data_IF_586618263656
#
_entry.id   IF_586618263656
#
_cell.length_a   1.000
_cell.length_b   1.000
_cell.length_c   1.000
_cell.angle_alpha   90.00
_cell.angle_beta   90.00
_cell.angle_gamma   90.00
#
_symmetry.space_group_name_H-M   'P 1'
#
loop_
_entity.id
_entity.type
_entity.pdbx_description
1 polymer ?
#
# COMPACT_ATOMS: atom_id res chain seq x y z
N UNK A 1 39.90 -64.27 -30.28
CA UNK A 1 40.51 -62.96 -30.08
C UNK A 1 39.50 -61.74 -29.25
N UNK A 2 39.90 -62.16 -28.05
CA UNK A 2 39.59 -60.65 -27.11
C UNK A 2 40.60 -59.27 -27.42
N UNK A 3 40.25 -57.78 -27.63
CA UNK A 3 40.76 -57.30 -26.81
C UNK A 3 40.05 -55.88 -26.73
N UNK A 4 39.97 -55.00 -25.77
CA UNK A 4 40.51 -54.97 -25.03
C UNK A 4 39.66 -53.83 -24.01
N UNK A 5 39.32 -53.85 -23.11
CA UNK A 5 38.31 -52.48 -22.29
C UNK A 5 39.49 -51.40 -22.21
N UNK A 6 38.71 -50.35 -22.58
CA UNK A 6 39.06 -48.88 -22.64
C UNK A 6 38.85 -47.99 -21.70
N UNK A 7 38.58 -47.41 -20.74
CA UNK A 7 38.06 -47.11 -19.76
C UNK A 7 37.34 -45.71 -19.66
N UNK A 8 36.33 -45.99 -19.46
CA UNK A 8 35.66 -44.82 -18.73
C UNK A 8 36.27 -43.74 -17.81
N UNK A 9 36.36 -42.76 -18.13
CA UNK A 9 37.34 -42.10 -17.01
C UNK A 9 36.36 -41.05 -16.21
N UNK A 10 35.92 -42.09 -14.85
CA UNK A 10 34.91 -41.36 -14.15
C UNK A 10 35.82 -40.53 -13.13
N UNK A 11 35.35 -39.19 -13.46
CA UNK A 11 36.36 -38.10 -12.52
C UNK A 11 35.63 -38.22 -10.82
N UNK A 12 36.74 -38.66 -10.44
CA UNK A 12 36.41 -38.75 -8.72
C UNK A 12 36.21 -37.80 -7.77
N UNK A 13 35.63 -36.56 -8.42
CA UNK A 13 35.47 -35.07 -7.77
C UNK A 13 34.21 -34.37 -8.19
N UNK A 14 33.21 -35.39 -8.43
CA UNK A 14 31.60 -34.87 -8.55
C UNK A 14 31.19 -34.94 -7.09
N UNK A 15 31.22 -34.69 -6.38
CA UNK A 15 30.81 -34.72 -4.63
C UNK A 15 29.04 -33.81 -5.38
N UNK A 16 28.21 -34.71 -5.73
CA UNK A 16 26.64 -33.96 -5.44
C UNK A 16 26.47 -34.78 -4.43
N UNK A 17 26.40 -34.07 -3.43
CA UNK A 17 25.49 -34.68 -2.23
C UNK A 17 24.27 -33.57 -3.00
N UNK A 18 23.27 -34.65 -3.03
CA UNK A 18 22.01 -34.69 -3.20
C UNK A 18 21.43 -34.64 -1.87
N UNK A 19 21.31 -33.62 -0.92
CA UNK A 19 20.42 -32.76 0.27
C UNK A 19 18.88 -33.45 -0.21
N UNK A 20 18.29 -34.35 0.47
CA UNK A 20 16.97 -34.41 0.77
C UNK A 20 16.29 -33.33 1.04
N UNK A 21 15.56 -32.79 -0.16
CA UNK A 21 14.63 -31.62 0.20
C UNK A 21 13.64 -32.05 1.10
N UNK A 22 13.68 -32.57 2.10
CA UNK A 22 12.33 -32.36 2.79
C UNK A 22 13.16 -32.31 4.39
N UNK A 23 12.62 -31.06 4.72
CA UNK A 23 13.00 -30.45 5.80
C UNK A 23 11.72 -31.24 7.07
N UNK A 24 12.19 -31.93 7.90
CA UNK A 24 11.91 -32.49 8.46
C UNK A 24 11.76 -31.44 9.85
N UNK A 25 10.67 -31.54 10.33
CA UNK A 25 10.00 -30.47 11.71
C UNK A 25 11.16 -30.31 12.59
N UNK A 26 12.14 -31.68 13.10
CA UNK A 26 13.04 -31.63 14.06
C UNK A 26 14.61 -30.55 13.63
N UNK A 27 14.42 -30.45 12.31
CA UNK A 27 15.56 -29.84 11.74
C UNK A 27 15.42 -28.29 12.28
N UNK A 28 14.32 -27.77 12.25
CA UNK A 28 14.03 -26.75 12.53
C UNK A 28 13.98 -26.25 13.98
N UNK A 29 13.40 -27.23 14.84
CA UNK A 29 13.59 -26.98 16.28
C UNK A 29 14.60 -26.93 16.85
N UNK A 30 15.76 -28.23 16.61
CA UNK A 30 17.58 -27.94 16.55
C UNK A 30 18.06 -26.56 17.02
N UNK A 31 18.08 -25.60 15.17
CA UNK A 31 18.61 -25.30 15.04
C UNK A 31 17.99 -23.60 15.88
N UNK A 32 16.42 -23.44 16.30
CA UNK A 32 16.50 -22.47 17.23
C UNK A 32 16.61 -22.79 18.45
N UNK A 33 17.04 -23.92 19.01
CA UNK A 33 17.63 -24.22 20.76
C UNK A 33 19.13 -23.86 20.49
N UNK A 34 20.20 -24.48 19.38
CA UNK A 34 21.17 -24.10 19.26
C UNK A 34 21.61 -22.61 19.01
N UNK A 35 20.69 -21.83 18.78
CA UNK A 35 20.55 -20.08 17.80
C UNK A 35 20.74 -19.30 19.05
N UNK A 36 19.68 -19.86 19.78
CA UNK A 36 19.07 -18.47 21.03
C UNK A 36 20.42 -18.23 22.00
N UNK A 37 20.92 -19.53 22.82
CA UNK A 37 21.74 -19.36 23.84
C UNK A 37 23.51 -18.90 23.38
N UNK A 38 23.35 -19.12 21.87
CA UNK A 38 24.45 -18.29 21.21
C UNK A 38 24.30 -16.94 21.14
N UNK A 39 23.17 -16.45 20.89
CA UNK A 39 22.77 -14.84 20.70
C UNK A 39 20.98 -14.43 21.43
N UNK A 40 20.85 -14.11 22.36
CA UNK A 40 20.00 -14.41 23.23
C UNK A 40 19.44 -12.71 22.96
N UNK A 41 20.15 -11.97 22.84
CA UNK A 41 20.08 -10.40 23.02
C UNK A 41 19.29 -10.00 21.61
N UNK A 42 19.74 -10.53 20.74
CA UNK A 42 19.65 -10.60 18.91
C UNK A 42 18.65 -12.25 18.39
N UNK A 43 17.96 -12.67 19.52
CA UNK A 43 16.80 -13.31 18.93
C UNK A 43 15.96 -12.83 18.07
N UNK A 44 15.04 -13.14 17.01
CA UNK A 44 13.53 -12.22 16.50
C UNK A 44 14.19 -10.67 16.19
N UNK A 45 15.32 -9.96 16.87
CA UNK A 45 15.44 -8.78 17.13
C UNK A 45 15.93 -8.39 15.09
N UNK A 46 15.79 -9.11 13.96
CA UNK A 46 15.95 -8.56 13.09
C UNK A 46 14.76 -8.77 12.54
N UNK A 47 14.68 -7.17 11.42
CA UNK A 47 13.62 -6.73 10.88
C UNK A 47 13.10 -7.72 9.95
N UNK A 48 11.78 -8.48 9.68
CA UNK A 48 11.55 -8.81 8.88
C UNK A 48 11.18 -8.16 7.52
N UNK A 49 11.97 -8.72 6.46
CA UNK A 49 11.50 -7.87 5.18
C UNK A 49 10.03 -7.77 4.76
N UNK A 50 9.15 -6.80 4.77
CA UNK A 50 7.95 -6.62 4.25
C UNK A 50 8.27 -6.42 3.04
N UNK A 51 7.07 -7.10 1.95
CA UNK A 51 6.46 -7.28 0.79
C UNK A 51 6.90 -5.72 0.08
N UNK A 52 7.53 -5.49 -0.96
CA UNK A 52 7.84 -4.28 -1.42
C UNK A 52 6.29 -3.94 -2.15
N UNK A 53 5.94 -2.49 -1.81
CA UNK A 53 4.90 -1.72 -2.18
C UNK A 53 4.70 -1.64 -3.90
N UNK A 54 3.60 -2.01 -4.21
CA UNK A 54 3.59 -2.23 -6.00
C UNK A 54 3.45 -0.63 -6.21
N UNK A 55 3.13 0.31 -5.71
CA UNK A 55 3.07 2.01 -5.78
C UNK A 55 4.25 2.91 -5.22
N UNK A 56 5.55 3.28 -6.33
CA UNK A 56 6.25 4.09 -5.76
C UNK A 56 5.78 5.45 -4.97
N UNK A 57 7.19 5.88 -4.00
CA UNK A 57 6.93 6.40 -3.31
C UNK A 57 6.01 7.96 -3.70
N UNK A 58 7.01 7.89 -4.74
CA UNK A 58 7.09 9.16 -5.82
C UNK A 58 5.26 9.12 -6.33
N UNK A 59 5.10 8.20 -7.10
CA UNK A 59 3.19 7.72 -7.51
C UNK A 59 2.27 8.08 -6.26
N UNK A 60 2.62 7.69 -5.27
CA UNK A 60 2.05 8.12 -4.02
C UNK A 60 1.65 9.95 -3.55
N UNK A 61 2.80 9.77 -3.60
CA UNK A 61 2.72 11.93 -4.02
C UNK A 61 2.05 12.09 -4.74
N UNK A 62 2.06 11.62 -6.04
CA UNK A 62 0.94 12.33 -6.82
C UNK A 62 -0.20 11.95 -6.79
N UNK A 63 -0.75 10.72 -6.07
CA UNK A 63 -1.89 11.14 -5.93
C UNK A 63 -2.00 11.57 -5.00
N UNK A 64 -1.68 11.68 -4.20
CA UNK A 64 -2.13 12.60 -2.81
C UNK A 64 -2.51 13.99 -3.61
N UNK A 65 -1.04 14.79 -3.99
CA UNK A 65 -1.75 15.86 -4.60
C UNK A 65 -2.72 15.90 -5.57
N UNK A 66 -2.92 15.23 -6.46
CA UNK A 66 -4.28 14.98 -7.25
C UNK A 66 -5.34 15.02 -6.60
N UNK A 67 -5.52 14.24 -5.93
CA UNK A 67 -6.98 13.99 -4.52
C UNK A 67 -7.16 15.50 -3.48
N UNK A 68 -6.08 15.69 -2.97
CA UNK A 68 -6.05 17.03 -2.27
C UNK A 68 -6.90 18.18 -3.01
N UNK A 69 -6.16 18.64 -4.59
CA UNK A 69 -6.85 19.67 -4.84
C UNK A 69 -7.78 19.73 -5.87
N UNK A 70 -8.67 18.56 -6.16
CA UNK A 70 -9.50 18.35 -6.44
C UNK A 70 -10.53 16.98 -5.97
N UNK A 71 -12.02 16.68 -6.55
CA UNK A 71 -13.31 15.86 -6.12
C UNK A 71 -12.55 15.02 -7.13
N UNK A 72 -11.61 14.08 -7.60
CA UNK A 72 -11.35 12.99 -8.33
C UNK A 72 -11.79 11.76 -8.03
N UNK A 73 -12.86 10.69 -8.53
CA UNK A 73 -12.89 9.23 -8.09
C UNK A 73 -11.73 8.43 -8.05
N UNK A 74 -11.69 7.45 -7.58
CA UNK A 74 -10.10 6.70 -7.47
C UNK A 74 -10.46 6.41 -8.90
N UNK A 75 -11.52 6.57 -9.34
CA UNK A 75 -11.08 5.87 -11.17
C UNK A 75 -10.88 6.78 -11.98
N UNK A 76 -11.01 7.90 -11.91
CA UNK A 76 -10.05 9.19 -12.53
C UNK A 76 -8.81 9.11 -12.22
N UNK A 77 -8.40 9.18 -10.60
CA UNK A 77 -6.84 9.00 -10.58
C UNK A 77 -6.05 7.96 -11.25
N UNK A 78 -7.30 6.65 -11.23
CA UNK A 78 -6.23 5.57 -12.02
C UNK A 78 -6.27 5.57 -13.39
N UNK A 79 -7.09 6.44 -13.84
CA UNK A 79 -6.99 6.72 -15.23
C UNK A 79 -5.79 7.56 -16.15
N UNK A 80 -5.88 8.50 -15.03
CA UNK A 80 -5.25 9.58 -15.25
C UNK A 80 -3.08 9.36 -14.73
N UNK A 81 -3.37 8.64 -13.86
CA UNK A 81 -2.13 8.03 -13.05
C UNK A 81 -1.56 6.74 -14.10
N UNK A 82 -2.39 6.16 -15.21
CA UNK A 82 -1.84 5.10 -15.73
C UNK A 82 -0.90 4.09 -14.94
N UNK A 83 -1.63 3.98 -13.97
CA UNK A 83 -1.02 2.81 -12.66
C UNK A 83 -1.32 1.60 -12.98
N UNK A 84 -0.34 0.58 -13.19
CA UNK A 84 -0.84 -1.15 -12.81
C UNK A 84 -1.11 -1.46 -11.78
N UNK A 85 -1.60 -0.35 -10.51
CA UNK A 85 -2.48 -0.99 -9.44
C UNK A 85 -4.11 -0.53 -9.56
N UNK A 86 -4.62 -1.99 -8.86
CA UNK A 86 -5.49 -2.21 -8.71
C UNK A 86 -6.62 -0.88 -7.86
N UNK A 87 -7.29 -0.30 -8.42
CA UNK A 87 -8.71 0.51 -7.66
C UNK A 87 -8.58 0.33 -6.32
N UNK A 88 -8.46 -0.79 -5.62
CA UNK A 88 -8.31 -0.52 -4.26
C UNK A 88 -7.17 -0.63 -3.96
N UNK A 89 -5.58 -0.64 -4.41
CA UNK A 89 -4.37 -0.03 -3.84
C UNK A 89 -4.58 0.93 -4.07
N UNK A 90 -5.15 1.86 -4.85
CA UNK A 90 -5.25 3.13 -5.18
C UNK A 90 -6.12 4.11 -3.78
N UNK A 91 -7.60 3.24 -3.91
CA UNK A 91 -7.94 3.66 -2.39
C UNK A 91 -7.25 3.24 -1.48
N UNK A 92 -6.96 2.47 -1.27
CA UNK A 92 -5.85 2.31 0.20
C UNK A 92 -5.01 3.70 0.42
N UNK A 93 -3.85 3.76 -0.86
CA UNK A 93 -3.16 4.75 -0.86
C UNK A 93 -3.69 5.73 -0.56
N UNK A 94 -4.87 6.12 -1.22
CA UNK A 94 -5.64 7.58 -0.36
C UNK A 94 -5.86 8.24 0.89
N UNK A 95 -6.40 6.43 1.28
CA UNK A 95 -7.14 6.49 2.58
C UNK A 95 -5.59 6.33 3.45
N UNK A 96 -5.16 5.62 3.18
CA UNK A 96 -3.97 5.90 4.33
C UNK A 96 -3.33 7.40 4.50
N UNK A 97 -3.48 7.98 3.76
CA UNK A 97 -3.12 9.96 3.77
C UNK A 97 -3.88 10.05 5.03
N UNK A 98 -3.52 10.80 6.30
CA UNK A 98 -4.12 11.09 7.66
C UNK A 98 -4.99 12.96 6.82
N UNK A 99 -3.63 12.87 6.24
CA UNK A 99 -4.24 14.67 5.43
C UNK A 99 -5.20 15.30 4.85
N UNK A 100 -6.02 13.39 4.55
CA UNK A 100 -7.48 13.82 3.28
C UNK A 100 -8.69 12.87 3.61
N UNK A 101 -9.30 14.29 4.20
CA UNK A 101 -10.66 13.81 4.62
C UNK A 101 -11.33 13.79 3.70
N UNK A 102 -12.42 12.68 3.44
CA UNK A 102 -13.67 13.01 2.65
C UNK A 102 -14.60 12.92 3.40
N UNK A 103 -15.25 14.23 2.94
CA UNK A 103 -16.97 14.55 3.47
C UNK A 103 -18.01 14.74 2.46
N UNK A 104 -18.80 14.11 2.44
CA UNK A 104 -20.18 14.38 1.86
C UNK A 104 -20.51 15.54 2.05
N UNK A 105 -20.87 16.49 1.10
CA UNK A 105 -21.66 17.80 1.38
C UNK A 105 -22.93 17.09 1.37
N UNK A 106 -23.29 18.14 2.80
CA UNK A 106 -25.01 17.95 3.61
C UNK A 106 -25.23 18.79 1.96
N UNK A 107 -26.71 18.19 1.75
CA UNK A 107 -27.80 19.05 1.11
C UNK A 107 -27.93 20.05 1.71
N UNK A 108 -28.35 21.30 0.74
CA UNK A 108 -29.00 22.54 1.33
C UNK A 108 -29.81 22.54 2.22
N UNK A 109 -30.20 23.08 3.04
CA UNK A 109 -31.56 22.95 3.44
C UNK A 109 -32.91 23.48 2.49
N UNK A 110 -33.73 23.28 2.70
CA UNK A 110 -34.96 23.28 1.48
C UNK A 110 -35.28 24.68 1.94
N UNK A 111 -35.41 25.52 0.13
CA UNK A 111 -35.68 26.92 0.00
C UNK A 111 -37.48 26.88 0.33
N UNK A 112 -37.96 27.03 1.57
CA UNK A 112 -39.43 27.44 2.10
C UNK A 112 -39.71 28.42 1.76
N UNK A 113 -41.01 28.82 1.24
CA UNK A 113 -41.90 29.90 0.87
C UNK A 113 -41.26 30.67 2.26
N UNK A 114 -41.82 30.37 3.29
CA UNK A 114 -41.07 31.41 4.62
C UNK A 114 -39.51 31.63 4.82
N UNK A 115 -38.95 30.89 4.61
CA UNK A 115 -37.05 30.90 4.22
C UNK A 115 -36.84 32.10 2.87
N UNK A 116 -37.32 32.07 1.89
CA UNK A 116 -37.45 32.75 1.17
C UNK A 116 -37.99 34.14 1.46
N UNK A 117 -38.90 34.48 1.94
CA UNK A 117 -39.86 35.42 2.52
C UNK A 117 -38.90 36.60 3.44
N UNK A 118 -38.34 35.45 4.61
CA UNK A 118 -37.31 36.10 5.83
C UNK A 118 -35.79 36.59 4.85
N UNK A 119 -35.50 35.59 4.08
CA UNK A 119 -34.39 36.44 3.35
C UNK A 119 -34.69 37.43 2.55
N UNK A 120 -36.00 37.81 1.73
CA UNK A 120 -35.90 39.18 0.94
C UNK A 120 -36.39 40.34 1.91
N UNK A 121 -36.95 39.77 3.46
CA UNK A 121 -37.12 41.28 4.38
C UNK A 121 -35.72 41.29 4.97
N UNK A 122 -35.15 40.30 5.18
CA UNK A 122 -33.44 40.51 5.52
C UNK A 122 -32.46 41.59 4.60
N UNK A 123 -32.36 41.23 3.06
CA UNK A 123 -32.25 42.01 1.98
C UNK A 123 -32.89 43.56 1.91
N UNK A 124 -34.14 43.38 1.98
CA UNK A 124 -34.44 44.79 1.60
C UNK A 124 -34.21 45.75 3.36
N UNK A 125 -33.64 45.38 4.09
CA UNK A 125 -34.00 46.09 5.77
C UNK A 125 -31.94 46.28 5.25
N UNK A 126 -31.34 45.56 4.78
CA UNK A 126 -29.81 45.69 4.75
C UNK A 126 -29.44 46.71 3.39
N UNK A 127 -30.46 46.46 2.33
CA UNK A 127 -29.91 47.59 0.77
C UNK A 127 -29.43 48.66 1.12
N UNK A 128 -29.86 49.42 2.32
CA UNK A 128 -28.49 50.67 2.56
C UNK A 128 -28.21 50.75 3.47
N UNK A 129 -27.62 49.52 3.74
CA UNK A 129 -26.60 49.80 4.70
C UNK A 129 -25.13 49.86 4.06
N UNK A 130 -24.39 50.81 4.34
CA UNK A 130 -23.01 50.95 3.53
C UNK A 130 -21.93 50.13 4.34
N UNK A 131 -21.74 48.83 4.12
CA UNK A 131 -20.62 48.01 4.12
C UNK A 131 -20.07 47.78 5.70
N UNK A 132 -20.46 48.94 6.79
CA UNK A 132 -19.60 48.73 8.27
C UNK A 132 -20.18 47.87 8.82
N UNK A 133 -19.56 46.39 9.09
CA UNK A 133 -19.53 45.55 10.15
C UNK A 133 -18.91 46.09 11.33
#
# INVERSE_FOLDING_TARGET
>A
MCPDYLGTSIDPNAQGHDKPRHCSPARTFARCVDYFPRNPNGYRSAPIPCRPSVISSQNRRRISRMVSNSTWSVNQVRAETGLSGSRTTIWRCIRSNEHICRQTMQKAPHLTNFRKQARLEFARKNMARNGKM
#
